data_IF_046289861657
#
_entry.id   IF_046289861657
#
_cell.length_a   1.000
_cell.length_b   1.000
_cell.length_c   1.000
_cell.angle_alpha   90.00
_cell.angle_beta   90.00
_cell.angle_gamma   90.00
#
_symmetry.space_group_name_H-M   'P 1'
#
loop_
_entity.id
_entity.type
_entity.pdbx_description
1 polymer ?
#
# COMPACT_ATOMS: atom_id res chain seq x y z
N UNK A 1 -1.58 14.40 -2.80
CA UNK A 1 -1.13 13.49 -3.99
C UNK A 1 -0.99 12.22 -3.57
N UNK A 2 -2.20 11.52 -4.20
CA UNK A 2 -2.22 9.82 -3.24
C UNK A 2 -0.62 9.03 -4.45
N UNK A 3 0.05 9.76 -4.89
CA UNK A 3 0.87 8.85 -5.23
C UNK A 3 2.21 9.50 -4.36
N UNK A 4 2.29 8.35 -3.48
CA UNK A 4 3.08 8.80 -2.11
C UNK A 4 5.02 8.62 -2.32
N UNK A 5 5.16 9.42 -3.36
CA UNK A 5 6.69 9.38 -3.36
C UNK A 5 7.47 10.14 -2.17
N UNK A 6 7.35 9.26 -1.20
CA UNK A 6 7.68 9.25 0.00
C UNK A 6 9.41 9.46 0.16
N UNK A 7 9.44 8.26 -0.58
CA UNK A 7 11.41 7.92 -0.25
C UNK A 7 12.20 8.54 -2.28
N UNK A 8 13.19 8.82 -1.67
CA UNK A 8 14.03 8.94 -2.69
C UNK A 8 14.15 8.37 -3.75
N UNK A 9 14.08 6.86 -3.79
CA UNK A 9 14.07 5.88 -5.11
C UNK A 9 12.95 6.09 -5.17
N UNK A 10 11.75 6.02 -4.65
CA UNK A 10 10.72 6.04 -5.24
C UNK A 10 9.82 7.40 -6.26
N UNK A 11 11.34 8.78 -6.04
CA UNK A 11 10.70 10.14 -6.73
C UNK A 11 11.97 9.76 -8.13
N UNK A 12 12.35 8.82 -8.09
CA UNK A 12 13.47 8.14 -8.97
C UNK A 12 13.05 7.23 -10.34
N UNK A 13 12.34 6.54 -9.61
CA UNK A 13 11.92 5.44 -10.02
C UNK A 13 10.32 5.40 -9.47
N UNK A 14 9.32 5.48 -10.28
CA UNK A 14 7.61 6.16 -9.76
C UNK A 14 7.51 3.99 -9.66
N UNK A 15 7.76 2.83 -10.15
CA UNK A 15 7.76 1.73 -10.36
C UNK A 15 7.97 1.16 -9.12
N UNK A 16 8.71 1.79 -8.46
CA UNK A 16 9.09 1.20 -7.00
C UNK A 16 7.95 2.10 -5.93
N UNK A 17 7.10 2.82 -6.00
CA UNK A 17 6.33 3.25 -5.33
C UNK A 17 5.03 2.78 -5.35
N UNK A 18 4.93 2.43 -4.01
CA UNK A 18 3.42 1.43 -3.59
C UNK A 18 2.06 2.93 -3.61
N UNK A 19 1.75 2.56 -3.94
CA UNK A 19 0.23 3.54 -4.20
C UNK A 19 -0.66 3.21 -3.17
N UNK A 20 -1.57 1.92 -3.67
CA UNK A 20 -2.54 1.87 -3.05
C UNK A 20 -1.99 -0.05 -2.39
N UNK A 21 -3.11 -0.83 -1.56
CA UNK A 21 -3.21 -2.08 -0.82
C UNK A 21 -4.58 -2.01 -0.72
N UNK A 22 -5.11 -3.48 -1.61
CA UNK A 22 -6.31 -4.23 -1.39
C UNK A 22 -6.34 -5.59 -0.74
N UNK A 23 -7.52 -5.83 -0.13
CA UNK A 23 -7.43 -7.30 0.51
C UNK A 23 -8.80 -7.76 0.66
N UNK A 24 -9.19 -8.65 0.15
CA UNK A 24 -10.90 -9.02 0.13
C UNK A 24 -10.95 -10.27 -0.55
N UNK A 25 -12.22 -10.83 0.14
CA UNK A 25 -13.08 -11.91 -0.53
C UNK A 25 -13.20 -11.91 -2.01
N UNK A 26 -12.94 -12.78 -3.13
CA UNK A 26 -13.35 -13.21 -4.29
C UNK A 26 -14.13 -14.55 -4.10
N UNK A 27 -14.07 -15.17 -3.45
CA UNK A 27 -15.24 -16.46 -3.72
C UNK A 27 -14.95 -16.70 -2.03
N UNK A 28 -15.78 -17.88 -1.50
CA UNK A 28 -15.79 -18.33 0.14
C UNK A 28 -14.35 -18.50 0.39
N UNK A 29 -13.62 -19.16 -0.34
CA UNK A 29 -12.25 -20.29 0.17
C UNK A 29 -11.01 -18.84 -0.52
N UNK A 30 -11.53 -18.10 -1.51
CA UNK A 30 -9.78 -17.14 -2.10
C UNK A 30 -10.25 -15.80 -1.42
N UNK A 31 -9.19 -15.24 -1.36
CA UNK A 31 -8.34 -14.34 -1.10
C UNK A 31 -7.68 -13.63 -2.16
N UNK A 32 -7.88 -12.07 -2.50
CA UNK A 32 -7.51 -11.82 -3.54
C UNK A 32 -6.79 -10.51 -2.54
N UNK A 33 -5.21 -10.01 -2.82
CA UNK A 33 -4.28 -9.36 -2.58
C UNK A 33 -3.99 -8.54 -3.71
N UNK A 34 -4.35 -6.75 -3.53
CA UNK A 34 -4.09 -6.00 -4.87
C UNK A 34 -3.59 -5.24 -4.53
N UNK A 35 -1.97 -5.15 -4.71
CA UNK A 35 -1.16 -3.40 -5.13
C UNK A 35 -1.19 -2.59 -6.24
N UNK A 36 -1.28 -0.98 -6.02
CA UNK A 36 -1.13 -0.18 -7.11
C UNK A 36 0.53 0.45 -7.12
N UNK A 37 1.17 0.42 -8.18
CA UNK A 37 2.21 0.89 -8.26
C UNK A 37 2.36 2.05 -9.58
N UNK A 38 3.73 2.77 -10.11
CA UNK A 38 3.83 3.04 -10.96
C UNK A 38 2.84 3.76 -11.41
N UNK A 39 2.17 5.07 -10.81
CA UNK A 39 1.70 5.94 -11.19
C UNK A 39 1.62 6.97 -12.67
N UNK A 40 0.93 7.17 -13.22
CA UNK A 40 0.33 7.97 -14.41
C UNK A 40 1.54 7.18 -15.25
N UNK A 41 1.54 5.67 -15.51
CA UNK A 41 2.24 4.76 -16.61
C UNK A 41 2.06 5.64 -18.24
N UNK A 42 1.11 5.83 -18.67
CA UNK A 42 1.11 6.51 -19.82
C UNK A 42 1.17 8.19 -19.78
N UNK A 43 1.47 8.95 -18.97
CA UNK A 43 1.30 10.26 -18.66
C UNK A 43 3.07 10.37 -18.92
N UNK A 44 3.70 10.09 -17.70
CA UNK A 44 5.04 10.35 -16.89
C UNK A 44 5.85 9.15 -16.97
N UNK A 45 5.20 8.15 -16.82
CA UNK A 45 6.04 7.13 -16.32
C UNK A 45 6.38 5.77 -17.38
N UNK A 46 7.50 5.04 -17.61
CA UNK A 46 7.30 3.78 -18.34
C UNK A 46 6.18 2.72 -17.89
N UNK A 47 5.56 1.98 -18.59
CA UNK A 47 5.17 1.00 -18.83
C UNK A 47 5.64 -0.51 -17.88
N UNK A 48 6.50 -0.34 -17.72
CA UNK A 48 7.33 -1.36 -17.11
C UNK A 48 7.98 -1.21 -15.72
N UNK A 49 7.74 -2.52 -14.92
CA UNK A 49 8.44 -3.15 -13.74
C UNK A 49 9.65 -2.76 -13.68
N UNK A 50 10.88 -2.60 -12.61
CA UNK A 50 11.63 -2.48 -12.37
C UNK A 50 12.30 -4.06 -11.95
N UNK A 51 13.88 -4.21 -13.06
CA UNK A 51 13.71 -5.51 -13.08
C UNK A 51 14.36 -6.34 -11.76
N UNK A 52 14.86 -5.40 -11.08
CA UNK A 52 15.66 -5.82 -9.84
C UNK A 52 15.03 -5.13 -8.76
N UNK A 53 13.39 -5.13 -9.04
CA UNK A 53 12.24 -5.08 -8.02
C UNK A 53 11.41 -6.13 -7.42
N UNK A 54 11.57 -6.59 -6.15
CA UNK A 54 10.58 -7.60 -5.34
C UNK A 54 9.32 -6.53 -4.75
N UNK A 55 7.99 -7.16 -5.47
CA UNK A 55 7.19 -6.44 -4.42
C UNK A 55 6.52 -7.88 -4.25
N UNK A 56 6.21 -7.35 -2.94
CA UNK A 56 5.39 -8.31 -2.00
C UNK A 56 4.45 -7.64 -1.19
N UNK A 57 3.55 -9.44 -1.06
CA UNK A 57 2.34 -9.09 0.29
C UNK A 57 2.61 -9.77 1.15
N UNK A 58 3.21 -9.32 1.96
CA UNK A 58 3.44 -9.70 3.63
C UNK A 58 2.19 -10.35 4.64
N UNK A 59 2.23 -11.21 5.43
CA UNK A 59 1.03 -11.61 5.87
C UNK A 59 1.49 -12.00 7.37
N UNK A 60 1.20 -11.48 8.24
CA UNK A 60 1.18 -11.80 9.84
C UNK A 60 0.16 -12.48 10.06
N UNK A 61 0.58 -13.73 10.82
CA UNK A 61 -0.81 -15.02 10.81
C UNK A 61 -0.43 -14.78 12.77
N UNK A 62 0.47 -14.27 13.03
CA UNK A 62 0.59 -14.80 14.58
C UNK A 62 0.15 -13.70 15.76
N UNK A 63 0.01 -11.94 14.51
CA UNK A 63 -0.04 -11.22 15.50
C UNK A 63 1.36 -10.39 16.23
N UNK A 64 2.11 -10.64 15.42
CA UNK A 64 3.57 -9.82 16.08
C UNK A 64 4.16 -8.92 14.84
N UNK A 65 3.55 -8.52 14.49
CA UNK A 65 3.44 -7.31 12.92
C UNK A 65 4.95 -7.70 12.48
N UNK A 66 5.27 -9.34 12.07
CA UNK A 66 6.12 -10.14 11.29
C UNK A 66 5.76 -10.45 10.49
N UNK A 67 6.25 -11.17 9.16
CA UNK A 67 5.68 -12.15 8.29
C UNK A 67 5.94 -13.60 8.28
N UNK A 68 4.95 -14.42 8.29
CA UNK A 68 4.95 -15.28 8.04
C UNK A 68 4.38 -16.24 7.04
N UNK A 69 3.98 -15.42 5.89
CA UNK A 69 4.02 -15.77 4.97
C UNK A 69 3.99 -14.59 3.88
N UNK A 70 4.70 -14.69 2.89
CA UNK A 70 5.15 -13.91 1.71
C UNK A 70 4.73 -14.29 0.28
N UNK A 71 4.03 -13.19 -0.56
CA UNK A 71 3.93 -13.82 -2.12
C UNK A 71 4.79 -12.83 -2.56
N UNK A 72 5.61 -13.31 -3.26
CA UNK A 72 6.74 -12.04 -3.95
C UNK A 72 6.89 -12.29 -5.60
N UNK A 73 6.55 -11.15 -5.88
CA UNK A 73 6.69 -10.86 -7.62
C UNK A 73 8.40 -10.44 -8.05
N UNK A 74 8.80 -11.31 -9.07
CA UNK A 74 9.96 -11.07 -9.68
C UNK A 74 9.50 -10.77 -11.13
N UNK A 75 9.83 -9.76 -12.00
CA UNK A 75 10.26 -9.43 -13.14
C UNK A 75 11.47 -9.35 -13.98
N UNK A 76 11.50 -10.20 -15.59
CA UNK A 76 12.27 -9.98 -16.18
C UNK A 76 12.64 -8.68 -16.85
N UNK A 77 13.91 -8.94 -17.60
CA UNK A 77 13.54 -7.54 -18.51
C UNK A 77 12.43 -7.84 -19.86
N UNK A 78 12.02 -5.97 -19.87
CA UNK A 78 11.21 -5.80 -20.62
C UNK A 78 11.16 -6.19 -22.15
N UNK A 79 10.38 -6.97 -22.96
CA UNK A 79 10.14 -7.01 -24.21
C UNK A 79 9.47 -5.85 -25.31
N UNK A 80 9.36 -5.42 -26.18
CA UNK A 80 8.58 -5.00 -27.14
C UNK A 80 7.44 -5.85 -28.27
N UNK A 81 6.48 -5.16 -28.20
CA UNK A 81 5.31 -6.16 -28.73
C UNK A 81 5.14 -5.92 -30.43
N UNK A 82 5.49 -6.94 -30.82
CA UNK A 82 5.11 -6.53 -32.29
C UNK A 82 5.66 -5.63 -32.94
N UNK A 83 7.12 -5.28 -32.52
CA UNK A 83 7.99 -4.04 -32.72
C UNK A 83 7.47 -2.98 -33.02
N UNK A 84 6.56 -2.56 -31.51
CA UNK A 84 6.22 -1.16 -31.21
C UNK A 84 7.17 -0.79 -30.60
N UNK A 85 7.63 0.19 -29.96
CA UNK A 85 9.12 0.42 -29.06
C UNK A 85 8.08 1.08 -27.34
N UNK A 86 7.05 1.28 -28.09
CA UNK A 86 6.08 1.85 -26.68
C UNK A 86 5.43 1.37 -26.06
N UNK A 87 5.33 -0.53 -26.48
CA UNK A 87 4.48 -1.35 -25.73
C UNK A 87 5.17 -2.44 -25.31
N UNK A 88 5.45 -2.73 -24.01
CA UNK A 88 6.26 -3.33 -23.37
C UNK A 88 4.90 -5.02 -22.81
N UNK A 89 6.29 -5.85 -22.78
CA UNK A 89 5.50 -6.94 -21.80
C UNK A 89 6.57 -7.57 -21.09
N UNK A 90 6.61 -8.00 -19.77
CA UNK A 90 7.74 -8.92 -19.17
C UNK A 90 7.18 -9.86 -18.56
N UNK A 91 8.17 -10.79 -18.46
CA UNK A 91 7.85 -12.16 -17.76
C UNK A 91 7.57 -11.39 -16.00
N UNK A 92 6.52 -12.57 -15.84
CA UNK A 92 6.84 -12.36 -14.09
C UNK A 92 6.48 -13.73 -13.33
N UNK A 93 7.11 -14.11 -12.08
CA UNK A 93 6.94 -15.08 -11.44
C UNK A 93 6.49 -14.60 -10.13
N UNK A 94 5.59 -15.13 -9.63
CA UNK A 94 5.28 -15.75 -8.20
C UNK A 94 5.48 -16.10 -7.18
N UNK A 95 6.04 -16.33 -6.18
CA UNK A 95 6.75 -17.15 -5.69
C UNK A 95 5.92 -17.10 -3.71
N UNK A 96 5.80 -18.17 -3.42
CA UNK A 96 5.38 -18.23 -1.60
C UNK A 96 6.74 -18.47 -1.03
N UNK A 97 6.53 -17.80 -0.03
CA UNK A 97 8.13 -17.90 1.08
C UNK A 97 7.17 -18.16 2.35
N UNK A 98 8.07 -18.78 3.40
CA UNK A 98 7.80 -18.75 4.49
C UNK A 98 9.39 -19.12 5.29
N UNK A 99 9.01 -19.16 6.47
CA UNK A 99 10.65 -19.11 7.20
C UNK A 99 11.83 -18.80 6.52
N UNK A 100 12.60 -19.44 6.24
CA UNK A 100 13.95 -19.23 5.92
C UNK A 100 13.94 -18.20 4.69
N UNK A 101 12.99 -19.03 3.71
CA UNK A 101 12.06 -18.14 2.37
C UNK A 101 11.78 -17.05 2.20
N UNK A 102 11.77 -16.15 3.70
CA UNK A 102 10.83 -14.91 3.66
C UNK A 102 11.67 -13.73 3.12
N UNK A 103 13.09 -14.01 3.21
CA UNK A 103 13.93 -12.88 2.25
C UNK A 103 14.23 -13.21 1.61
N UNK A 104 14.58 -11.79 0.60
CA UNK A 104 15.08 -12.31 -0.90
C UNK A 104 13.97 -12.49 -1.56
N UNK A 105 14.44 -13.28 -3.22
CA UNK A 105 13.43 -13.94 -4.37
C UNK A 105 13.00 -15.07 -4.12
N UNK A 106 13.62 -16.11 -3.13
CA UNK A 106 13.44 -17.48 -2.50
C UNK A 106 11.82 -17.47 -2.55
N UNK A 107 11.91 -19.17 -2.46
CA UNK A 107 10.26 -19.56 -2.18
C UNK A 107 9.91 -20.92 -3.74
N UNK A 108 8.66 -21.03 -3.09
CA UNK A 108 7.60 -22.14 -3.93
C UNK A 108 7.21 -21.43 -5.15
N UNK A 109 7.57 -21.62 -6.00
CA UNK A 109 7.37 -21.29 -7.53
C UNK A 109 5.85 -21.34 -8.00
N UNK A 110 4.34 -20.80 -7.45
CA UNK A 110 3.52 -20.73 -7.85
C UNK A 110 2.91 -21.06 -9.40
N UNK A 111 2.77 -19.85 -9.89
CA UNK A 111 2.86 -19.53 -10.96
C UNK A 111 3.81 -17.99 -11.99
N UNK A 112 3.98 -18.38 -13.30
CA UNK A 112 4.35 -17.68 -14.19
C UNK A 112 3.76 -17.39 -14.82
N UNK A 113 3.70 -15.84 -15.86
CA UNK A 113 3.21 -15.23 -16.74
C UNK A 113 3.74 -13.93 -17.47
N UNK A 114 2.67 -13.32 -18.50
CA UNK A 114 3.31 -12.39 -19.29
C UNK A 114 2.32 -11.48 -18.44
N UNK A 115 2.66 -9.93 -18.21
CA UNK A 115 2.26 -9.06 -18.04
C UNK A 115 0.91 -8.19 -19.49
N UNK A 116 -0.14 -7.81 -18.73
CA UNK A 116 -0.90 -7.31 -19.90
C UNK A 116 -2.05 -8.73 -19.61
N UNK A 117 -2.21 -9.82 -19.03
CA UNK A 117 -2.24 -10.99 -19.21
C UNK A 117 -3.15 -11.68 -17.88
N UNK A 118 -4.27 -11.97 -17.39
CA UNK A 118 -4.35 -13.04 -16.62
C UNK A 118 -4.02 -14.38 -16.90
N UNK A 119 -3.49 -15.06 -16.15
CA UNK A 119 -2.75 -16.20 -15.70
C UNK A 119 -3.28 -16.99 -14.77
N UNK A 120 -3.79 -18.37 -14.93
CA UNK A 120 -4.42 -19.21 -13.67
C UNK A 120 -3.94 -20.44 -13.77
N UNK A 121 -3.26 -21.18 -12.77
CA UNK A 121 -3.03 -22.50 -12.46
C UNK A 121 -3.35 -22.60 -11.12
N UNK A 122 -3.57 -24.21 -10.52
CA UNK A 122 -4.30 -24.86 -9.57
C UNK A 122 -5.15 -23.80 -8.14
N UNK A 123 -6.07 -23.02 -8.75
CA UNK A 123 -6.65 -22.56 -8.15
C UNK A 123 -6.28 -21.17 -8.14
N UNK A 124 -4.78 -20.75 -8.34
CA UNK A 124 -4.02 -19.48 -8.53
C UNK A 124 -4.82 -18.68 -9.26
N UNK A 125 -4.93 -17.21 -9.28
CA UNK A 125 -4.96 -16.31 -10.83
C UNK A 125 -3.66 -15.28 -9.94
N UNK A 126 -3.16 -14.71 -11.15
CA UNK A 126 -2.17 -13.41 -11.35
C UNK A 126 -2.44 -12.53 -12.23
N UNK A 127 -2.63 -11.42 -12.23
CA UNK A 127 -2.32 -10.02 -13.51
C UNK A 127 -1.63 -9.53 -12.83
N UNK A 128 -0.73 -8.72 -13.72
CA UNK A 128 -0.13 -7.70 -13.61
C UNK A 128 -0.52 -6.64 -14.86
N UNK A 129 -0.75 -5.34 -14.77
CA UNK A 129 -0.76 -4.73 -15.95
C UNK A 129 -1.59 -3.26 -15.80
N UNK A 130 -1.66 -2.80 -16.52
CA UNK A 130 -2.51 -1.46 -16.62
C UNK A 130 -3.91 -1.21 -16.28
N UNK A 131 -4.21 -0.09 -15.02
CA UNK A 131 -5.78 -0.15 -14.70
C UNK A 131 -5.75 1.00 -14.59
N UNK A 132 -7.16 1.29 -14.63
CA UNK A 132 -7.82 2.55 -14.28
C UNK A 132 -7.26 3.04 -12.44
N UNK A 133 -7.17 3.94 -12.37
CA UNK A 133 -6.59 4.66 -11.17
C UNK A 133 -8.10 4.49 -9.90
N UNK A 134 -7.92 3.43 -9.26
CA UNK A 134 -9.22 3.69 -8.46
C UNK A 134 -9.59 4.34 -7.29
N UNK A 135 -8.40 4.92 -7.22
CA UNK A 135 -8.39 5.85 -5.91
C UNK A 135 -9.02 7.33 -5.87
N UNK A 136 -9.69 7.65 -4.90
CA UNK A 136 -10.52 9.10 -5.37
C UNK A 136 -10.01 9.88 -4.40
N UNK A 137 -9.63 10.97 -4.69
CA UNK A 137 -9.38 12.07 -3.59
C UNK A 137 -9.66 13.05 -4.20
N UNK A 138 -9.58 14.45 -3.00
CA UNK A 138 -9.82 16.07 -3.60
C UNK A 138 -8.26 16.20 -2.94
N UNK A 139 -7.33 16.22 -4.08
CA UNK A 139 -6.08 17.19 -3.54
C UNK A 139 -5.86 18.61 -3.39
N UNK A 140 -7.07 19.55 -3.30
CA UNK A 140 -7.17 20.72 -3.07
C UNK A 140 -7.52 20.89 -1.68
N UNK A 141 -8.75 19.83 -1.27
CA UNK A 141 -9.20 20.24 -0.23
C UNK A 141 -8.22 19.37 0.90
N UNK A 142 -7.75 18.68 0.63
CA UNK A 142 -6.23 17.98 1.56
C UNK A 142 -5.34 18.81 1.79
N UNK A 143 -4.83 19.62 0.71
CA UNK A 143 -3.98 20.60 1.31
C UNK A 143 -4.24 22.38 1.45
N UNK A 144 -5.61 22.45 1.52
CA UNK A 144 -6.22 23.24 2.48
C UNK A 144 -5.79 23.06 3.95
N UNK A 145 -6.85 21.67 4.40
CA UNK A 145 -6.74 21.08 5.24
C UNK A 145 -5.19 21.12 6.24
N UNK A 146 -4.58 20.84 5.64
CA UNK A 146 -2.91 20.78 5.69
C UNK A 146 -1.96 22.04 6.00
N UNK A 147 -2.39 22.91 4.88
CA UNK A 147 -1.87 24.67 5.36
C UNK A 147 -2.64 24.79 6.57
N UNK A 148 -4.37 24.77 7.15
CA UNK A 148 -4.78 25.06 7.75
C UNK A 148 -4.23 24.09 9.20
N UNK A 149 -3.79 23.54 9.21
CA UNK A 149 -3.42 22.78 10.59
C UNK A 149 -1.89 23.26 10.84
N UNK A 150 -0.85 23.07 9.80
CA UNK A 150 0.81 23.55 10.13
C UNK A 150 0.88 24.95 10.04
N UNK A 151 0.15 25.58 9.54
CA UNK A 151 0.55 27.26 9.01
C UNK A 151 -0.49 28.24 9.92
N UNK A 152 -1.88 27.59 10.25
CA UNK A 152 -2.46 28.00 10.41
C UNK A 152 -3.03 28.05 11.95
N UNK A 153 -2.39 26.72 12.16
CA UNK A 153 -2.70 25.97 13.78
C UNK A 153 -4.26 26.35 13.92
N UNK A 154 -5.26 25.43 12.75
CA UNK A 154 -6.98 25.38 13.07
C UNK A 154 -7.23 24.16 12.57
N UNK A 155 -8.45 23.70 12.25
CA UNK A 155 -9.33 22.83 11.49
C UNK A 155 -10.08 23.68 11.12
N UNK A 156 -9.40 23.34 9.89
CA UNK A 156 -10.69 23.29 8.41
C UNK A 156 -11.73 22.19 7.90
N UNK A 157 -12.56 22.46 8.82
CA UNK A 157 -13.59 21.59 8.71
C UNK A 157 -14.87 21.59 7.71
N UNK A 158 -14.77 22.39 6.57
CA UNK A 158 -15.36 22.82 5.36
C UNK A 158 -14.47 22.68 4.07
N UNK A 159 -13.26 22.00 4.15
CA UNK A 159 -11.93 21.48 3.43
C UNK A 159 -13.10 21.09 2.50
N UNK A 160 -13.41 19.87 2.40
CA UNK A 160 -13.82 18.60 1.80
C UNK A 160 -15.64 19.59 1.14
N UNK A 161 -15.92 20.16 1.92
CA UNK A 161 -17.29 20.47 1.33
C UNK A 161 -17.62 21.34 0.57
N UNK A 162 -16.65 22.28 -0.18
CA UNK A 162 -16.07 22.98 -0.96
C UNK A 162 -16.48 22.57 -2.52
N UNK A 163 -16.73 21.76 -2.67
CA UNK A 163 -17.45 21.09 -4.40
C UNK A 163 -15.92 20.44 -4.82
N UNK A 164 -15.70 19.31 -4.00
CA UNK A 164 -14.25 18.51 -4.24
C UNK A 164 -14.16 17.98 -5.51
N UNK A 165 -13.19 17.45 -6.24
CA UNK A 165 -12.78 17.04 -7.24
C UNK A 165 -11.77 16.23 -7.38
N UNK A 166 -12.87 14.78 -7.85
CA UNK A 166 -11.39 13.43 -7.90
C UNK A 166 -10.00 14.10 -8.62
N UNK A 167 -8.79 14.17 -7.95
CA UNK A 167 -7.95 14.45 -8.99
C UNK A 167 -7.29 13.74 -9.86
N UNK A 168 -8.03 12.45 -9.04
CA UNK A 168 -6.92 10.81 -9.94
C UNK A 168 -8.34 10.67 -11.27
N UNK A 169 -9.46 11.25 -11.18
CA UNK A 169 -9.69 11.09 -12.27
C UNK A 169 -9.55 10.82 -13.52
N UNK A 170 -9.29 10.07 -14.84
CA UNK A 170 -9.02 9.70 -15.92
C UNK A 170 -7.36 9.62 -15.57
N UNK A 171 -6.76 8.90 -14.56
CA UNK A 171 -5.29 8.55 -14.29
C UNK A 171 -5.51 6.76 -14.58
N UNK A 172 -4.33 6.81 -14.44
CA UNK A 172 -4.24 5.11 -14.56
C UNK A 172 -2.97 4.66 -13.43
N UNK A 173 -2.68 3.39 -13.81
CA UNK A 173 -2.04 3.15 -12.64
C UNK A 173 -1.38 1.62 -12.88
N UNK A 174 -0.10 0.47 -12.57
CA UNK A 174 -0.17 -0.80 -13.05
C UNK A 174 -0.57 -1.33 -11.34
N UNK A 175 -1.26 -2.45 -11.70
CA UNK A 175 -1.89 -3.03 -10.72
C UNK A 175 -0.98 -4.65 -10.60
N UNK A 176 -0.56 -4.94 -9.49
CA UNK A 176 -0.34 -6.22 -9.56
C UNK A 176 -1.44 -6.82 -8.60
N UNK A 177 -2.01 -7.72 -9.10
CA UNK A 177 -3.42 -8.82 -8.93
C UNK A 177 -3.11 -10.17 -8.18
N UNK A 178 -2.85 -10.69 -7.07
CA UNK A 178 -2.65 -11.78 -6.75
C UNK A 178 -4.44 -12.31 -6.29
N UNK A 179 -4.72 -13.54 -6.68
CA UNK A 179 -5.62 -13.98 -6.37
C UNK A 179 -5.37 -15.63 -6.11
N UNK A 180 -5.51 -16.39 -4.48
CA UNK A 180 -5.24 -17.56 -3.71
C UNK A 180 -6.30 -18.19 -3.01
N UNK A 181 -5.99 -19.45 -2.59
CA UNK A 181 -6.99 -19.89 -2.17
C UNK A 181 -6.31 -19.82 -0.83
N UNK A 182 -7.49 -19.85 0.00
CA UNK A 182 -6.85 -19.18 1.75
C UNK A 182 -6.06 -19.96 2.19
N UNK A 183 -6.07 -21.42 1.97
CA UNK A 183 -5.18 -22.76 2.84
C UNK A 183 -3.42 -22.43 2.29
N UNK A 184 -3.45 -21.31 1.32
CA UNK A 184 -1.80 -21.26 0.88
C UNK A 184 -1.31 -19.69 1.71
N UNK A 185 -2.79 -19.23 2.44
CA UNK A 185 -2.58 -18.09 3.51
C UNK A 185 -2.42 -19.00 4.55
N UNK A 186 -3.39 -19.48 5.03
CA UNK A 186 -3.56 -19.66 6.67
C UNK A 186 -5.04 -19.88 7.10
N UNK A 187 -5.72 -19.17 8.20
CA UNK A 187 -6.64 -19.34 8.73
C UNK A 187 -6.78 -17.93 9.88
N UNK A 188 -8.23 -17.70 9.85
CA UNK A 188 -8.53 -16.83 10.93
C UNK A 188 -8.16 -14.95 10.45
N UNK A 189 -8.00 -14.31 11.50
CA UNK A 189 -7.72 -12.94 11.17
C UNK A 189 -5.31 -13.14 10.93
N UNK A 190 -5.80 -12.57 9.69
CA UNK A 190 -4.26 -12.22 8.89
C UNK A 190 -4.12 -10.50 9.20
N UNK A 191 -2.90 -10.06 9.18
CA UNK A 191 -2.63 -8.85 9.31
C UNK A 191 -1.16 -8.56 7.79
N UNK A 192 -2.05 -7.61 7.48
CA UNK A 192 -1.44 -7.77 5.85
C UNK A 192 -0.51 -6.30 5.34
N UNK A 193 0.36 -6.53 4.42
CA UNK A 193 1.04 -5.01 4.32
C UNK A 193 1.28 -5.51 2.57
N UNK A 194 1.93 -4.56 1.59
CA UNK A 194 2.55 -4.63 0.64
C UNK A 194 4.03 -3.56 0.60
N UNK A 195 4.53 -3.90 -0.01
CA UNK A 195 5.90 -3.62 0.15
C UNK A 195 6.74 -3.89 -1.37
N UNK A 196 7.51 -3.08 -1.39
CA UNK A 196 8.38 -2.93 -2.87
C UNK A 196 9.52 -2.44 -2.29
N UNK A 197 10.60 -3.95 -2.39
CA UNK A 197 12.20 -3.96 -2.37
C UNK A 197 12.92 -3.29 -3.54
N UNK A 198 14.15 -3.14 -3.47
CA UNK A 198 15.42 -3.36 -4.37
C UNK A 198 15.94 -4.50 -3.80
N UNK A 199 16.17 -5.93 -4.42
CA UNK A 199 16.96 -7.05 -4.53
C UNK A 199 17.74 -7.67 -5.95
N UNK A 200 18.78 -7.24 -6.27
CA UNK A 200 19.32 -7.73 -7.10
C UNK A 200 21.55 -8.08 -6.51
N UNK A 201 21.85 -7.33 -7.10
CA UNK A 201 23.36 -7.14 -6.49
C UNK A 201 23.96 -6.70 -5.24
N UNK A 202 23.14 -6.22 -4.27
CA UNK A 202 23.41 -5.92 -2.85
C UNK A 202 21.92 -6.72 -2.13
N UNK A 203 22.02 -6.75 -0.65
CA UNK A 203 21.29 -7.10 0.06
C UNK A 203 19.83 -6.78 -0.40
N UNK A 204 18.56 -7.48 0.23
CA UNK A 204 17.60 -6.92 -0.27
C UNK A 204 17.27 -5.05 0.74
N UNK A 205 16.63 -4.43 -0.14
CA UNK A 205 16.59 -2.66 0.58
C UNK A 205 15.14 -2.68 0.02
N UNK A 206 13.98 -2.31 1.16
CA UNK A 206 12.66 -1.49 1.47
C UNK A 206 12.85 -0.63 0.92
N UNK A 207 12.11 -0.23 -0.07
CA UNK A 207 12.02 1.51 -0.45
C UNK A 207 10.16 1.81 -0.30
N UNK A 208 9.23 1.13 -0.24
CA UNK A 208 8.28 1.47 -0.04
C UNK A 208 7.29 0.67 0.46
N UNK A 209 6.54 1.05 1.66
CA UNK A 209 5.84 -0.26 2.07
C UNK A 209 4.36 0.50 2.37
N UNK A 210 2.92 -0.30 2.53
CA UNK A 210 1.44 0.63 2.41
C UNK A 210 0.98 -0.92 3.29
N UNK A 211 0.78 -0.67 4.21
CA UNK A 211 -0.79 -1.24 5.44
C UNK A 211 -1.84 -0.43 5.08
N UNK A 212 -2.13 0.14 6.57
CA UNK A 212 -3.26 0.98 6.59
C UNK A 212 -3.18 2.34 5.50
N UNK A 213 -4.44 2.66 4.53
CA UNK A 213 -3.80 3.74 3.68
C UNK A 213 -4.00 5.47 4.65
N UNK A 214 -3.54 6.29 3.68
CA UNK A 214 -3.97 7.77 4.49
C UNK A 214 -2.75 7.77 6.05
N UNK A 215 -2.38 6.89 6.00
CA UNK A 215 -0.76 7.14 7.37
C UNK A 215 -0.17 8.10 7.34
N UNK A 216 0.99 8.03 5.79
CA UNK A 216 1.89 8.65 5.59
C UNK A 216 1.35 10.20 5.09
N UNK A 217 0.20 10.59 4.61
CA UNK A 217 -0.34 11.63 4.18
C UNK A 217 -1.20 12.65 4.90
N UNK A 218 -1.60 11.63 6.49
CA UNK A 218 -2.46 12.50 7.61
C UNK A 218 -1.03 12.73 8.64
N UNK A 219 -0.61 11.64 9.43
CA UNK A 219 -0.44 11.83 10.02
C UNK A 219 1.01 11.99 10.03
N UNK A 220 2.15 11.42 9.62
CA UNK A 220 3.32 11.37 9.17
C UNK A 220 4.44 12.54 8.17
N UNK A 221 2.61 13.68 7.53
CA UNK A 221 2.97 14.33 6.50
C UNK A 221 3.73 15.54 7.25
N UNK A 222 4.40 16.16 8.14
CA UNK A 222 5.07 17.39 8.48
C UNK A 222 5.99 17.95 7.42
N UNK A 223 5.82 19.29 6.92
CA UNK A 223 6.13 20.19 6.03
C UNK A 223 7.91 20.01 6.64
N UNK A 224 7.66 20.12 7.98
CA UNK A 224 9.11 20.70 8.24
C UNK A 224 9.97 19.32 9.17
N UNK A 225 9.37 18.32 8.79
CA UNK A 225 10.22 16.52 8.92
C UNK A 225 9.75 15.50 7.76
N UNK A 226 9.97 16.09 6.87
CA UNK A 226 9.78 14.71 5.87
C UNK A 226 10.61 13.54 5.91
N UNK A 227 11.49 13.69 6.59
CA UNK A 227 12.43 12.08 6.83
C UNK A 227 11.66 11.04 7.67
N UNK A 228 10.74 11.61 8.47
CA UNK A 228 10.26 10.14 9.05
C UNK A 228 9.09 9.27 7.74
N UNK A 229 8.81 9.98 6.69
CA UNK A 229 7.90 9.41 5.69
C UNK A 229 9.14 8.22 5.40
N UNK A 230 10.15 9.14 4.38
CA UNK A 230 11.36 7.81 4.31
C UNK A 230 11.21 6.36 5.39
N UNK A 231 11.74 7.04 6.55
CA UNK A 231 11.76 6.15 7.53
C UNK A 231 10.72 5.20 7.38
N UNK A 232 9.44 5.51 7.88
CA UNK A 232 8.45 4.92 7.47
C UNK A 232 8.10 3.51 6.38
N UNK A 233 8.58 3.70 5.54
CA UNK A 233 8.49 3.03 4.18
C UNK A 233 10.11 2.25 3.73
N UNK A 234 11.05 2.37 4.79
CA UNK A 234 12.02 1.54 4.76
C UNK A 234 11.83 0.84 6.11
N UNK A 235 11.15 0.99 7.16
CA UNK A 235 11.41 0.36 8.45
C UNK A 235 10.01 -1.20 8.45
N UNK A 236 9.78 -1.74 9.36
CA UNK A 236 9.17 -2.90 9.13
C UNK A 236 7.74 -2.72 10.52
N UNK A 237 6.34 -3.29 10.17
CA UNK A 237 5.75 -2.91 10.99
C UNK A 237 5.88 -2.84 12.54
N UNK A 238 6.64 -4.17 12.90
CA UNK A 238 6.89 -4.37 14.39
C UNK A 238 7.48 -3.12 15.28
N UNK A 239 7.91 -2.19 14.10
CA UNK A 239 9.21 -0.91 15.12
C UNK A 239 7.78 0.14 14.96
N UNK A 240 6.51 0.34 14.25
CA UNK A 240 5.84 1.50 14.40
C UNK A 240 5.54 2.24 15.53
N UNK A 241 5.28 1.15 16.64
CA UNK A 241 5.08 1.91 17.84
C UNK A 241 5.65 2.38 18.50
N UNK A 242 7.14 2.06 18.58
CA UNK A 242 7.96 2.84 18.90
C UNK A 242 8.67 3.83 17.62
N UNK A 243 8.47 4.24 16.99
CA UNK A 243 9.03 4.91 16.00
C UNK A 243 7.77 6.20 15.16
N UNK A 244 6.55 5.83 15.15
CA UNK A 244 5.60 6.19 14.63
C UNK A 244 4.45 6.48 15.61
N UNK A 245 4.03 5.92 16.60
CA UNK A 245 2.27 6.28 17.53
C UNK A 245 2.67 7.99 18.16
N UNK A 246 4.54 8.48 17.81
CA UNK A 246 4.18 9.58 19.26
C UNK A 246 3.98 10.41 18.23
N UNK A 247 4.13 10.63 16.74
CA UNK A 247 3.66 11.33 15.42
C UNK A 247 2.18 11.34 15.15
N UNK A 248 1.39 10.56 15.30
CA UNK A 248 0.03 9.76 15.34
C UNK A 248 -0.75 10.72 16.24
N UNK A 249 -0.46 10.41 17.12
CA UNK A 249 -1.19 10.98 18.79
C UNK A 249 -0.58 12.30 18.53
N UNK A 250 0.54 12.91 18.69
CA UNK A 250 0.30 14.36 18.12
C UNK A 250 -0.21 14.74 17.25
N UNK A 251 -0.65 14.80 16.71
CA UNK A 251 -0.97 14.76 15.44
C UNK A 251 -3.02 15.02 15.21
N UNK A 252 -2.84 14.05 16.05
CA UNK A 252 -4.74 13.42 16.53
C UNK A 252 -5.23 14.77 17.36
N UNK A 253 -4.09 14.35 18.62
CA UNK A 253 -4.44 15.59 19.91
C UNK A 253 -4.54 17.11 19.25
N UNK A 254 -3.92 17.47 18.35
CA UNK A 254 -4.04 19.39 18.18
C UNK A 254 -4.83 19.01 16.82
N UNK A 255 -5.38 18.31 16.27
CA UNK A 255 -6.08 18.30 15.05
C UNK A 255 -7.81 18.08 16.26
N UNK A 256 -7.99 17.06 16.73
CA UNK A 256 -9.17 17.22 17.93
C UNK A 256 -9.07 18.47 18.24
N UNK A 257 -7.92 18.85 19.09
CA UNK A 257 -7.90 20.57 20.18
C UNK A 257 -8.35 21.89 18.97
N UNK A 258 -7.98 21.70 17.97
CA UNK A 258 -8.24 23.11 16.85
C UNK A 258 -9.91 22.77 16.40
N UNK A 259 -10.28 21.45 16.62
CA UNK A 259 -11.37 20.95 15.89
C UNK A 259 -12.77 21.37 17.26
N UNK A 260 -12.19 21.25 18.32
CA UNK A 260 -13.00 21.60 19.45
C UNK A 260 -13.99 20.24 19.92
N UNK A 261 -13.44 19.12 18.99
CA UNK A 261 -13.82 17.93 18.95
C UNK A 261 -14.09 16.73 19.85
N UNK A 262 -12.82 16.48 20.72
CA UNK A 262 -12.62 15.86 21.93
C UNK A 262 -12.79 16.07 23.58
N UNK A 263 -13.22 15.59 23.89
CA UNK A 263 -13.14 15.83 25.56
C UNK A 263 -11.98 15.72 26.26
N UNK A 264 -11.33 14.89 25.81
CA UNK A 264 -9.68 14.56 26.22
C UNK A 264 -8.83 14.47 25.00
N UNK A 265 -8.68 15.29 23.92
CA UNK A 265 -7.46 15.53 22.61
C UNK A 265 -6.26 14.01 23.31
N UNK A 266 -5.36 14.24 24.11
CA UNK A 266 -4.61 13.81 24.16
C UNK A 266 -4.76 12.02 24.68
N UNK A 267 -5.68 11.71 24.84
CA UNK A 267 -6.45 10.31 25.39
C UNK A 267 -6.55 9.77 23.90
N UNK A 268 -7.50 10.90 23.39
CA UNK A 268 -7.93 10.29 22.02
C UNK A 268 -6.96 10.35 20.68
N UNK A 269 -5.74 10.74 20.91
CA UNK A 269 -4.46 11.07 20.43
C UNK A 269 -3.57 9.59 20.80
N UNK A 270 -4.15 9.06 21.56
CA UNK A 270 -2.95 7.50 22.33
C UNK A 270 -4.29 6.81 21.48
N UNK A 271 -5.43 6.75 21.84
CA UNK A 271 -6.38 5.71 21.04
C UNK A 271 -5.86 5.54 19.72
N UNK A 272 -5.94 6.69 19.26
CA UNK A 272 -5.57 6.61 17.41
C UNK A 272 -4.51 6.02 16.93
N UNK A 273 -3.35 6.10 17.56
CA UNK A 273 -1.87 5.57 17.77
C UNK A 273 -2.04 4.23 17.62
N UNK A 274 -2.89 3.86 18.93
CA UNK A 274 -2.90 2.34 19.02
C UNK A 274 -3.71 1.35 18.26
N UNK A 275 -4.48 2.66 17.34
CA UNK A 275 -5.37 1.53 16.63
C UNK A 275 -4.82 1.70 14.80
N UNK A 276 -3.75 2.68 14.59
CA UNK A 276 -2.76 2.64 13.60
C UNK A 276 -1.66 1.97 13.78
N UNK A 277 -0.99 1.49 14.62
CA UNK A 277 0.37 0.85 14.78
C UNK A 277 0.55 -0.70 15.60
N UNK A 278 0.86 -1.32 15.24
CA UNK A 278 1.38 -1.32 13.84
C UNK A 278 0.80 -1.06 12.50
N UNK A 279 1.35 -0.30 11.34
CA UNK A 279 0.21 -0.48 10.34
C UNK A 279 0.39 -1.58 9.48
N UNK A 280 -0.64 -2.42 9.39
CA UNK A 280 -1.09 -3.78 8.92
C UNK A 280 -2.85 -3.61 8.42
N UNK A 281 -3.03 -3.94 7.37
CA UNK A 281 -4.30 -4.61 7.13
C UNK A 281 -4.84 -5.47 7.86
N UNK A 282 -5.70 -5.49 9.08
CA UNK A 282 -6.16 -6.75 9.40
C UNK A 282 -7.51 -7.11 8.77
N UNK A 283 -7.03 -8.71 8.35
CA UNK A 283 -8.39 -9.54 7.48
C UNK A 283 -8.73 -10.71 8.25
N UNK A 284 -10.09 -11.28 8.20
CA UNK A 284 -10.59 -12.62 8.74
C UNK A 284 -10.65 -13.19 7.28
N UNK A 285 -9.59 -13.96 7.13
CA UNK A 285 -9.84 -14.90 6.18
C UNK A 285 -11.54 -15.71 5.49
N UNK A 286 -12.16 -15.38 4.56
CA UNK A 286 -13.37 -15.66 4.37
C UNK A 286 -14.33 -15.40 4.69
N UNK A 287 -14.68 -13.66 5.07
CA UNK A 287 -15.28 -12.75 5.26
C UNK A 287 -15.61 -11.58 4.14
N UNK A 288 -16.59 -10.88 3.70
CA UNK A 288 -16.43 -9.85 3.00
C UNK A 288 -15.55 -8.63 3.67
N UNK A 289 -14.87 -8.14 2.78
CA UNK A 289 -13.93 -7.07 3.58
C UNK A 289 -15.27 -5.82 3.68
N UNK A 290 -15.05 -5.24 4.59
CA UNK A 290 -15.41 -4.00 4.84
C UNK A 290 -14.57 -3.04 5.55
N UNK A 291 -14.17 -1.72 5.19
CA UNK A 291 -13.11 -0.65 5.53
C UNK A 291 -13.74 0.61 5.63
N UNK A 292 -13.61 0.57 6.96
CA UNK A 292 -14.40 2.16 7.29
C UNK A 292 -13.30 2.97 8.80
N UNK A 293 -13.38 3.77 9.45
CA UNK A 293 -12.55 4.48 10.61
C UNK A 293 -12.93 3.72 11.74
N UNK A 294 -13.89 3.21 11.62
CA UNK A 294 -14.76 2.37 12.74
C UNK A 294 -14.17 0.44 13.02
N UNK A 295 -14.10 0.37 11.29
CA UNK A 295 -13.64 -1.01 11.84
C UNK A 295 -13.09 -1.45 10.22
N UNK A 296 -11.69 -2.20 10.69
CA UNK A 296 -10.66 -2.52 9.42
C UNK A 296 -11.28 -3.56 9.68
N UNK A 297 -11.30 -4.82 8.26
CA UNK A 297 -11.35 -6.15 8.02
C UNK A 297 -11.15 -6.33 6.49
N UNK A 298 -10.44 -6.06 6.28
CA UNK A 298 -9.44 -6.31 4.90
C UNK A 298 -10.00 -4.72 4.31
N UNK A 299 -9.65 -4.36 2.56
CA UNK A 299 -9.52 -3.16 1.95
C UNK A 299 -10.43 -3.88 0.57
N UNK A 300 -11.90 -3.36 0.25
CA UNK A 300 -12.14 -3.71 -0.90
C UNK A 300 -12.05 -2.52 -2.14
N UNK A 301 -11.67 -2.92 -3.27
CA UNK A 301 -11.94 -2.06 -4.15
C UNK A 301 -12.26 -0.55 -4.52
N UNK A 302 -14.19 -0.81 -3.77
CA UNK A 302 -14.65 0.55 -3.76
C UNK A 302 -14.96 0.68 -2.59
N UNK A 303 -13.83 1.29 -1.59
CA UNK A 303 -13.81 1.37 -0.26
C UNK A 303 -14.01 2.75 -0.33
N UNK A 304 -14.31 3.33 1.12
CA UNK A 304 -14.55 4.99 0.99
C UNK A 304 -13.17 4.94 2.84
N UNK A 305 -12.09 5.69 2.28
CA UNK A 305 -11.03 6.17 3.05
C UNK A 305 -10.99 7.52 3.07
#
# INVERSE_FOLDING_TARGET
>A
MSHHFDTKLAKEDPSLNVCDFYLFQSAPDTTVMAMTVNPDVVLSAPDTLHIEGLYAFRLDLTGDAREDVVFKFRFDEPRHVNGDEHVHVQKFQVRRATGEAIGGDKGELLIEGDTGKVHSKSGIRAFVGIAPDLFAADAVAMQSLQKAFYDEHRYDGDAFLRGGQNFFNNRNITAIVLEVPNHLIGKGTVHAWATVSLYGHAPEMQVSRWGLPMVTHLFLNDPANQEVKETFNKSVPSDDIALFSGYIADYTQKMTTYAGSAVNPEEYGKQMASRLCPNTLPYELGTAAAFDVARFNGRPLGDDV
#
